data_IF_529653632197
#
_entry.id   IF_529653632197
#
_cell.length_a   1.000
_cell.length_b   1.000
_cell.length_c   1.000
_cell.angle_alpha   90.00
_cell.angle_beta   90.00
_cell.angle_gamma   90.00
#
_symmetry.space_group_name_H-M   'P 1'
#
loop_
_entity.id
_entity.type
_entity.pdbx_description
1 polymer ?
#
# COMPACT_ATOMS: atom_id res chain seq x y z
N UNK A 1 -3.54 -13.52 -17.46
CA UNK A 1 -4.20 -14.35 -15.82
C UNK A 1 -5.07 -12.06 -15.37
N UNK A 2 -5.77 -12.66 -14.77
CA UNK A 2 -6.73 -11.38 -14.15
C UNK A 2 -5.70 -10.54 -13.07
N UNK A 3 -5.33 -9.53 -13.07
CA UNK A 3 -5.03 -9.03 -12.16
C UNK A 3 -5.91 -8.37 -10.95
N UNK A 4 -5.36 -8.83 -9.59
CA UNK A 4 -6.30 -8.01 -8.36
C UNK A 4 -5.81 -6.74 -7.59
N UNK A 5 -7.05 -6.24 -7.85
CA UNK A 5 -6.47 -4.66 -7.46
C UNK A 5 -6.72 -4.76 -6.31
N UNK A 6 -5.95 -3.68 -5.33
CA UNK A 6 -5.83 -3.67 -3.56
C UNK A 6 -5.68 -2.05 -3.64
N UNK A 7 -6.45 -1.27 -3.06
CA UNK A 7 -6.62 -0.07 -2.27
C UNK A 7 -6.36 -0.07 -0.97
N UNK A 8 -4.79 0.54 -0.08
CA UNK A 8 -4.67 0.66 1.26
C UNK A 8 -4.46 2.17 1.57
N UNK A 9 -5.75 2.43 2.29
CA UNK A 9 -5.97 3.69 2.64
C UNK A 9 -4.22 3.76 3.73
N UNK A 10 -4.81 5.03 4.59
CA UNK A 10 -3.42 5.72 5.47
C UNK A 10 -3.83 5.92 6.16
N UNK A 11 -3.42 6.02 7.17
CA UNK A 11 -3.65 5.92 9.18
C UNK A 11 -4.87 6.64 9.52
N UNK A 12 -5.56 7.52 9.75
CA UNK A 12 -6.74 8.39 10.07
C UNK A 12 -7.65 8.37 8.39
N UNK A 13 -7.74 7.33 7.77
CA UNK A 13 -8.83 7.64 6.68
C UNK A 13 -9.49 6.08 6.34
N UNK A 14 -10.12 6.01 6.08
CA UNK A 14 -10.94 4.78 5.87
C UNK A 14 -11.37 4.22 4.38
N UNK A 15 -11.87 2.99 4.29
CA UNK A 15 -12.51 2.20 2.75
C UNK A 15 -13.28 3.48 1.88
N UNK A 16 -14.43 4.60 2.98
CA UNK A 16 -14.88 5.80 2.34
C UNK A 16 -14.61 6.68 1.83
N UNK A 17 -13.27 6.79 2.35
CA UNK A 17 -12.51 8.85 2.04
C UNK A 17 -12.26 8.69 0.28
N UNK A 18 -11.92 9.59 0.54
CA UNK A 18 -11.81 10.56 -1.38
C UNK A 18 -11.31 9.72 -2.39
N UNK A 19 -10.14 9.09 -2.01
CA UNK A 19 -9.00 8.65 -2.81
C UNK A 19 -9.98 7.16 -2.87
N UNK A 20 -10.68 5.91 -2.09
CA UNK A 20 -11.22 4.64 -2.02
C UNK A 20 -12.67 5.19 -2.68
N UNK A 21 -13.26 6.27 -3.00
CA UNK A 21 -14.47 6.58 -3.52
C UNK A 21 -13.65 6.65 -5.12
N UNK A 22 -12.67 7.34 -5.21
CA UNK A 22 -12.43 7.91 -6.35
C UNK A 22 -11.85 6.38 -7.37
N UNK A 23 -11.18 5.77 -6.43
CA UNK A 23 -10.62 4.28 -6.89
C UNK A 23 -12.01 3.23 -6.96
N UNK A 24 -12.89 3.36 -6.22
CA UNK A 24 -14.24 2.45 -6.26
C UNK A 24 -14.95 2.50 -7.60
N UNK A 25 -15.18 3.76 -7.94
CA UNK A 25 -15.88 4.34 -8.98
C UNK A 25 -14.76 4.05 -10.23
N UNK A 26 -14.08 3.69 -10.92
CA UNK A 26 -13.02 3.52 -11.73
C UNK A 26 -12.48 2.09 -11.60
N UNK A 27 -12.80 1.34 -10.54
CA UNK A 27 -11.97 0.01 -10.91
C UNK A 27 -12.96 -0.90 -9.87
N UNK A 28 -14.43 -0.93 -10.38
CA UNK A 28 -15.41 -1.29 -9.29
C UNK A 28 -15.15 -3.11 -8.26
N UNK A 29 -14.36 -3.74 -9.31
CA UNK A 29 -13.89 -5.21 -8.64
C UNK A 29 -12.77 -5.11 -7.39
N UNK A 30 -12.38 -3.47 -7.06
CA UNK A 30 -11.19 -3.16 -6.77
C UNK A 30 -11.16 -3.45 -5.04
N UNK A 31 -10.13 -4.16 -4.40
CA UNK A 31 -10.98 -4.49 -2.82
C UNK A 31 -10.15 -3.52 -2.29
N UNK A 32 -11.19 -2.93 -1.63
CA UNK A 32 -10.70 -1.44 -0.86
C UNK A 32 -11.78 -2.33 0.39
N UNK A 33 -10.37 -2.20 1.96
CA UNK A 33 -11.11 -2.81 3.22
C UNK A 33 -10.62 -1.32 3.90
N UNK A 34 -11.02 -1.38 5.43
CA UNK A 34 -11.20 -0.62 6.24
C UNK A 34 -9.87 -1.27 7.63
N UNK A 35 -8.92 -0.67 7.73
CA UNK A 35 -7.68 -1.17 8.48
C UNK A 35 -7.73 -0.10 9.77
N UNK A 36 -7.59 -0.87 11.06
CA UNK A 36 -7.66 -0.36 12.22
C UNK A 36 -6.52 -0.82 13.21
N UNK A 37 -6.57 -0.71 14.15
CA UNK A 37 -5.15 -0.71 15.20
C UNK A 37 -3.71 -0.56 14.48
N UNK A 38 -2.48 -0.94 15.41
CA UNK A 38 -1.22 -0.66 14.98
C UNK A 38 -0.94 -1.23 13.56
N UNK A 39 0.59 -0.83 12.91
CA UNK A 39 1.05 -2.09 11.67
C UNK A 39 0.85 -3.40 11.58
N UNK A 40 0.72 -3.76 12.77
CA UNK A 40 1.29 -5.21 13.31
C UNK A 40 -0.31 -5.84 12.83
N UNK A 41 -1.41 -5.37 13.48
CA UNK A 41 -3.11 -5.65 13.39
C UNK A 41 -3.34 -5.09 11.86
N UNK A 42 -3.09 -4.34 11.06
CA UNK A 42 -3.21 -4.10 10.07
C UNK A 42 -2.71 -4.80 8.74
N UNK A 43 -1.72 -5.27 8.79
CA UNK A 43 -0.73 -6.50 8.31
C UNK A 43 -1.03 -7.52 8.58
N UNK A 44 -1.79 -7.80 9.80
CA UNK A 44 -2.24 -9.15 9.64
C UNK A 44 -3.67 -10.02 8.91
N UNK A 45 -4.21 -7.90 9.14
CA UNK A 45 -5.52 -8.02 8.50
C UNK A 45 -5.34 -7.90 6.94
N UNK A 46 -4.44 -7.26 6.51
CA UNK A 46 -3.88 -7.14 4.52
C UNK A 46 -3.87 -8.76 4.54
N UNK A 47 -2.69 -9.43 4.87
CA UNK A 47 -2.18 -10.34 4.65
C UNK A 47 -3.84 -11.46 4.76
N UNK A 48 -4.48 -11.68 5.48
CA UNK A 48 -5.60 -12.27 5.87
C UNK A 48 -6.38 -12.22 4.31
N UNK A 49 -7.00 -11.04 4.24
CA UNK A 49 -7.64 -10.69 2.89
C UNK A 49 -6.93 -10.66 1.92
N UNK A 50 -5.79 -10.70 1.65
CA UNK A 50 -5.00 -11.27 -0.03
C UNK A 50 -4.71 -12.45 0.34
N UNK A 51 -4.86 -13.63 1.21
CA UNK A 51 -4.71 -14.94 1.16
C UNK A 51 -4.96 -15.93 0.16
N UNK A 52 -4.08 -16.32 -0.72
CA UNK A 52 -4.42 -17.01 -1.90
C UNK A 52 -4.59 -16.20 -3.22
N UNK A 53 -4.78 -14.82 -2.66
CA UNK A 53 -4.32 -13.99 -4.25
C UNK A 53 -3.34 -13.79 -5.16
N UNK A 54 -2.84 -13.48 -6.60
CA UNK A 54 -2.43 -13.63 -6.72
C UNK A 54 -1.95 -12.83 -7.78
N UNK A 55 -1.44 -12.30 -9.23
CA UNK A 55 -1.23 -11.32 -9.77
C UNK A 55 -1.50 -9.90 -9.11
N UNK A 56 -1.34 -9.06 -7.81
CA UNK A 56 -1.58 -8.33 -7.16
C UNK A 56 -0.91 -6.95 -7.77
N UNK A 57 -2.03 -5.85 -7.63
CA UNK A 57 -1.46 -4.91 -8.22
C UNK A 57 -2.00 -3.84 -6.68
N UNK A 58 -1.33 -2.92 -5.83
CA UNK A 58 -1.14 -2.80 -4.81
C UNK A 58 -1.11 -1.43 -4.96
N UNK A 59 -1.77 -0.29 -5.04
CA UNK A 59 -2.41 0.84 -4.73
C UNK A 59 -1.84 1.26 -2.90
N UNK A 60 -1.30 2.00 -2.19
CA UNK A 60 -0.67 2.61 -0.65
C UNK A 60 -0.70 3.78 -0.61
N UNK A 61 -1.58 4.27 0.53
CA UNK A 61 -1.69 5.88 0.55
C UNK A 61 -1.06 5.88 1.96
N UNK A 62 0.02 6.89 1.73
CA UNK A 62 0.37 7.17 3.14
C UNK A 62 1.42 6.10 4.09
N UNK A 63 0.04 5.75 5.66
CA UNK A 63 0.75 4.66 6.39
C UNK A 63 -0.05 3.75 5.22
N UNK A 64 -1.00 3.39 4.30
CA UNK A 64 -0.88 2.40 3.91
C UNK A 64 0.11 2.14 2.43
N UNK A 65 0.94 3.11 2.15
CA UNK A 65 1.91 2.70 1.43
C UNK A 65 2.63 2.25 2.37
N UNK A 66 3.07 2.28 2.99
CA UNK A 66 4.30 1.28 4.32
C UNK A 66 3.72 -0.15 4.19
N UNK A 67 2.34 -0.30 4.19
CA UNK A 67 1.80 -1.36 4.72
C UNK A 67 1.92 -2.40 3.12
N UNK A 68 1.63 -1.32 2.05
CA UNK A 68 2.01 -2.07 0.84
C UNK A 68 3.14 -2.38 0.55
N UNK A 69 4.41 -1.33 0.77
CA UNK A 69 5.78 -1.73 0.45
C UNK A 69 6.03 -3.30 1.66
N UNK A 70 5.74 -3.17 2.60
CA UNK A 70 6.02 -4.08 3.36
C UNK A 70 5.43 -5.40 3.13
N UNK A 71 4.08 -5.66 2.73
CA UNK A 71 3.49 -6.73 1.86
C UNK A 71 4.19 -7.13 0.54
N UNK A 72 4.93 -6.12 -0.65
CA UNK A 72 5.47 -6.43 -1.60
C UNK A 72 6.82 -6.71 -1.04
N UNK A 73 7.48 -6.48 -0.01
CA UNK A 73 8.53 -7.23 0.17
C UNK A 73 8.69 -8.51 0.67
N UNK A 74 7.98 -9.06 1.56
CA UNK A 74 7.25 -9.95 2.38
C UNK A 74 7.05 -11.02 1.10
N UNK A 75 6.08 -10.56 -0.02
CA UNK A 75 5.53 -11.68 -0.56
C UNK A 75 5.28 -11.31 -2.92
N UNK A 76 6.73 -10.87 -2.73
CA UNK A 76 7.33 -10.03 -3.82
C UNK A 76 6.54 -11.23 -5.16
N UNK A 77 6.57 -12.33 -5.18
CA UNK A 77 6.13 -13.20 -6.45
C UNK A 77 4.60 -12.84 -6.98
N UNK A 78 3.73 -12.82 -5.72
CA UNK A 78 2.88 -12.24 -5.81
C UNK A 78 1.86 -10.91 -6.20
N UNK A 79 3.15 -10.11 -6.38
CA UNK A 79 2.60 -8.83 -6.49
C UNK A 79 3.33 -8.29 -7.53
N UNK A 80 2.87 -7.99 -8.55
CA UNK A 80 3.49 -7.41 -10.20
C UNK A 80 3.21 -6.33 -10.49
N UNK A 81 2.54 -5.17 -9.33
CA UNK A 81 3.14 -4.16 -9.47
C UNK A 81 2.65 -2.84 -8.43
N UNK A 82 3.73 -2.28 -7.35
CA UNK A 82 3.18 -1.46 -6.81
C UNK A 82 3.48 0.31 -6.82
N UNK A 83 2.18 0.53 -6.30
CA UNK A 83 2.00 2.31 -6.65
C UNK A 83 2.19 2.71 -5.13
N UNK A 84 2.51 3.75 -4.93
CA UNK A 84 2.92 4.13 -3.76
C UNK A 84 2.62 5.86 -3.84
N UNK A 85 1.18 6.52 -3.13
CA UNK A 85 0.98 7.65 -2.76
C UNK A 85 1.21 8.78 -1.66
N UNK A 86 2.44 9.29 -1.81
CA UNK A 86 3.07 9.80 -0.53
C UNK A 86 3.02 8.75 0.72
N UNK A 87 3.80 7.60 0.36
CA UNK A 87 3.98 7.06 1.57
C UNK A 87 4.71 7.12 2.86
N UNK A 88 4.38 6.48 3.73
CA UNK A 88 5.48 7.27 5.14
C UNK A 88 6.60 5.87 5.33
N UNK A 89 7.24 5.33 4.27
CA UNK A 89 8.21 4.89 4.36
C UNK A 89 9.58 4.55 5.84
N UNK A 90 9.79 6.11 6.06
CA UNK A 90 10.87 6.21 7.22
C UNK A 90 10.27 6.01 8.45
N UNK A 91 9.06 5.87 8.99
CA UNK A 91 8.60 5.58 10.22
C UNK A 91 8.63 4.15 10.65
N UNK A 92 8.46 3.09 11.96
CA UNK A 92 7.84 1.45 12.04
C UNK A 92 9.45 1.02 11.80
N UNK A 93 10.30 1.95 11.49
CA UNK A 93 11.44 0.92 11.35
C UNK A 93 11.80 0.91 9.75
N UNK A 94 10.89 0.68 9.19
CA UNK A 94 10.93 0.11 7.57
C UNK A 94 12.19 0.25 7.29
N UNK A 95 12.38 1.92 6.84
CA UNK A 95 13.86 1.86 6.63
C UNK A 95 15.31 0.82 6.96
N UNK A 96 14.52 0.17 7.71
CA UNK A 96 16.02 -0.70 8.85
C UNK A 96 15.77 -2.03 8.23
N UNK A 97 14.36 -2.42 7.87
CA UNK A 97 13.97 -3.68 7.70
C UNK A 97 14.30 -4.18 5.91
N UNK A 98 14.36 -2.95 5.03
CA UNK A 98 14.79 -3.13 3.70
C UNK A 98 16.08 -3.70 3.38
N UNK A 99 15.91 -5.01 3.45
CA UNK A 99 17.23 -5.92 3.29
C UNK A 99 17.42 -6.31 1.77
N UNK A 100 16.23 -5.86 0.92
CA UNK A 100 16.09 -6.67 -0.85
C UNK A 100 15.54 -5.34 -1.85
N UNK A 101 16.47 -5.30 -2.37
CA UNK A 101 15.62 -4.61 -3.84
C UNK A 101 14.21 -5.27 -4.36
N UNK A 102 13.15 -4.93 -4.37
CA UNK A 102 11.83 -5.50 -5.47
C UNK A 102 12.19 -5.17 -7.02
N UNK A 103 11.87 -6.02 -7.40
CA UNK A 103 12.25 -6.24 -8.73
C UNK A 103 11.28 -6.45 -9.61
N UNK A 104 9.44 -6.49 -9.26
CA UNK A 104 8.92 -6.06 -10.26
C UNK A 104 8.50 -4.32 -10.05
N UNK A 105 7.93 -3.54 -11.07
CA UNK A 105 7.81 -2.27 -11.46
C UNK A 105 6.99 -1.54 -10.05
N UNK A 106 7.68 -0.20 -9.65
CA UNK A 106 7.26 0.34 -8.18
C UNK A 106 6.99 1.66 -9.20
N UNK A 107 5.91 2.31 -8.55
CA UNK A 107 5.91 3.89 -9.00
C UNK A 107 5.35 4.39 -7.76
N UNK A 108 6.23 5.29 -7.34
CA UNK A 108 5.74 6.48 -6.21
C UNK A 108 5.64 8.10 -7.20
N UNK A 109 4.56 8.54 -6.26
CA UNK A 109 4.28 9.85 -6.29
C UNK A 109 3.99 10.53 -5.35
N UNK A 110 4.72 11.74 -5.17
CA UNK A 110 5.27 12.31 -3.79
C UNK A 110 4.64 14.00 -4.01
N UNK A 111 4.06 14.73 -3.27
CA UNK A 111 3.82 16.09 -3.34
C UNK A 111 5.17 16.56 -3.33
N UNK A 112 5.84 17.72 -3.53
CA UNK A 112 7.22 18.25 -3.61
C UNK A 112 6.95 19.25 -2.31
N UNK A 113 5.65 19.02 -2.07
CA UNK A 113 5.50 20.17 -0.58
C UNK A 113 4.30 19.67 0.65
N UNK A 114 4.43 18.50 0.70
CA UNK A 114 3.72 17.84 0.94
C UNK A 114 4.78 18.04 2.98
N UNK A 115 3.90 18.39 3.80
CA UNK A 115 4.60 18.89 4.99
C UNK A 115 4.43 17.53 5.62
N UNK A 116 3.46 16.80 5.67
CA UNK A 116 3.13 15.34 6.69
C UNK A 116 3.86 14.24 6.64
N UNK A 117 4.59 13.78 5.22
CA UNK A 117 5.06 12.96 5.03
C UNK A 117 6.49 13.39 4.08
N UNK A 118 7.84 14.06 4.44
CA UNK A 118 8.32 14.19 3.63
C UNK A 118 9.26 13.59 2.39
N UNK A 119 9.00 14.11 1.21
CA UNK A 119 9.37 13.82 -0.08
C UNK A 119 10.75 13.41 -0.04
N UNK A 120 11.50 13.66 0.26
CA UNK A 120 13.51 13.54 0.34
C UNK A 120 13.45 12.41 1.41
N UNK A 121 12.67 12.03 1.70
CA UNK A 121 12.90 10.56 2.99
C UNK A 121 12.22 9.32 2.49
N UNK A 122 11.96 9.15 1.36
CA UNK A 122 11.25 8.20 0.80
C UNK A 122 12.04 7.97 -0.79
#
# INVERSE_FOLDING_TARGET
MKKTLVFIHGLESTSQGNKAQYFRKSFPEMIIEDYTGNLETRMQKLRRILKGKNNLVLVGSSYGGLMAAQFALEEESRVQKLILLAPALDIEGFEKAVVKKLHMPVILYHGTKDEVVNPYAV
#
